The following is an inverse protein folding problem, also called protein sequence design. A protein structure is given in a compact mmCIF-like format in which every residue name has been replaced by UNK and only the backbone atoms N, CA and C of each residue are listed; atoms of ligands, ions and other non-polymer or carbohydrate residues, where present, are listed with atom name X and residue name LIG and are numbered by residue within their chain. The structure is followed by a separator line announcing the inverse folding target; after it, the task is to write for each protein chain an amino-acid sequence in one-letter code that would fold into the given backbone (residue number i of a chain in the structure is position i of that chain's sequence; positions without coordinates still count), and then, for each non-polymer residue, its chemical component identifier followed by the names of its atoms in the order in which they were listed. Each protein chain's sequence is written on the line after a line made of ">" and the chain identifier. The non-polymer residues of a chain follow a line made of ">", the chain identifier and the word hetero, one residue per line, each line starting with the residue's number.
data_IF_520383623141
#
_entry.id   IF_520383623141
#
_cell.length_a   1.000
_cell.length_b   1.000
_cell.length_c   1.000
_cell.angle_alpha   90.00
_cell.angle_beta   90.00
_cell.angle_gamma   90.00
#
_symmetry.space_group_name_H-M   'P 1'
#
loop_
_entity.id
_entity.type
_entity.pdbx_description
1 polymer ?
#
# COMPACT_ATOMS: atom_id res chain seq x y z
N UNK A 1 -9.10 9.03 26.90
CA UNK A 1 -7.73 8.39 25.86
C UNK A 1 -7.28 6.62 26.30
N UNK A 2 -7.19 6.49 27.59
CA UNK A 2 -6.98 4.83 27.79
C UNK A 2 -8.18 4.05 27.49
N UNK A 3 -8.87 4.08 27.16
CA UNK A 3 -10.41 3.43 26.53
C UNK A 3 -10.06 2.74 25.53
N UNK A 4 -9.94 3.24 24.58
CA UNK A 4 -9.99 2.62 22.96
C UNK A 4 -8.81 2.16 22.57
N UNK A 5 -8.25 2.05 23.27
CA UNK A 5 -6.43 0.75 23.13
C UNK A 5 -7.30 -0.53 23.51
N UNK A 6 -8.33 -0.52 24.72
CA UNK A 6 -8.70 -1.94 25.40
C UNK A 6 -9.45 -2.71 24.41
N UNK A 7 -10.04 -1.84 23.59
CA UNK A 7 -11.45 -2.57 22.61
C UNK A 7 -10.76 -2.78 21.52
N UNK A 8 -9.65 -2.48 20.83
CA UNK A 8 -8.73 -3.05 19.99
C UNK A 8 -8.24 -4.10 20.02
N UNK A 9 -7.63 -4.32 21.24
CA UNK A 9 -7.03 -5.88 21.39
C UNK A 9 -8.02 -6.99 21.83
N UNK A 10 -9.19 -6.74 22.75
CA UNK A 10 -10.60 -7.56 22.30
C UNK A 10 -10.93 -8.02 21.60
N UNK A 11 -10.71 -6.79 20.54
CA UNK A 11 -11.57 -7.79 19.24
C UNK A 11 -10.71 -8.80 18.44
N UNK A 12 -9.58 -8.54 17.91
CA UNK A 12 -8.36 -9.49 17.73
C UNK A 12 -8.50 -10.68 18.58
N UNK A 13 -8.26 -10.67 19.71
CA UNK A 13 -8.92 -12.02 20.97
C UNK A 13 -10.08 -12.68 20.31
N UNK A 14 -11.09 -12.18 20.37
CA UNK A 14 -12.09 -12.59 19.61
C UNK A 14 -12.51 -13.26 18.54
N UNK A 15 -11.97 -12.64 17.73
CA UNK A 15 -11.15 -13.52 16.60
C UNK A 15 -10.91 -14.68 16.47
N UNK A 16 -9.54 -14.45 17.25
CA UNK A 16 -8.31 -15.38 17.21
C UNK A 16 -8.96 -16.46 17.47
N UNK A 17 -9.77 -17.10 19.05
CA UNK A 17 -10.68 -17.52 19.59
C UNK A 17 -11.88 -18.42 18.85
N UNK A 18 -12.56 -17.43 17.95
CA UNK A 18 -13.00 -17.98 17.54
C UNK A 18 -12.77 -18.58 16.05
N UNK A 19 -11.68 -18.68 15.27
CA UNK A 19 -10.81 -19.82 14.75
C UNK A 19 -10.16 -20.32 15.65
N UNK A 20 -9.43 -20.43 16.47
CA UNK A 20 -8.84 -21.61 17.39
C UNK A 20 -10.22 -22.90 17.91
N UNK A 21 -11.17 -22.36 18.05
CA UNK A 21 -12.41 -23.54 18.21
C UNK A 21 -12.38 -24.55 16.98
N UNK A 22 -11.62 -24.39 16.11
CA UNK A 22 -11.36 -25.55 14.72
C UNK A 22 -10.43 -26.30 14.70
N UNK A 23 -9.26 -26.38 15.30
CA UNK A 23 -7.98 -27.03 14.94
C UNK A 23 -7.42 -27.66 16.56
N UNK A 24 -8.03 -29.15 16.89
CA UNK A 24 -6.71 -29.98 17.42
C UNK A 24 -7.56 -31.39 16.72
N UNK A 25 -6.56 -31.22 16.22
CA UNK A 25 -5.05 -32.70 15.94
C UNK A 25 -4.71 -32.94 14.90
N UNK A 26 -3.52 -33.57 15.18
CA UNK A 26 -2.52 -34.02 14.30
C UNK A 26 -1.46 -33.20 13.38
N UNK A 27 -0.15 -33.67 13.55
CA UNK A 27 1.06 -33.25 13.04
C UNK A 27 1.09 -33.22 11.21
N UNK A 28 0.03 -32.50 10.96
CA UNK A 28 -0.28 -31.86 9.18
C UNK A 28 0.76 -30.79 9.44
N UNK A 29 1.77 -30.26 8.30
CA UNK A 29 2.65 -29.01 8.58
C UNK A 29 0.80 -28.49 8.32
N UNK A 30 0.59 -26.97 8.77
CA UNK A 30 -0.17 -25.93 8.41
C UNK A 30 -0.27 -26.37 6.64
N UNK A 31 -1.53 -26.53 6.39
CA UNK A 31 -1.54 -25.85 4.27
C UNK A 31 -0.84 -24.85 4.28
N UNK A 32 -1.06 -24.05 4.73
CA UNK A 32 0.00 -22.64 4.44
C UNK A 32 0.82 -22.16 5.08
N UNK A 33 2.12 -21.67 4.62
CA UNK A 33 2.99 -20.65 5.90
C UNK A 33 2.36 -19.10 5.81
N UNK A 34 2.80 -18.00 6.57
CA UNK A 34 2.23 -16.74 6.40
C UNK A 34 3.57 -16.16 6.52
N UNK A 35 3.61 -15.15 5.69
CA UNK A 35 3.93 -13.82 5.73
C UNK A 35 3.61 -12.04 5.97
N UNK A 36 4.09 -11.69 6.64
CA UNK A 36 4.15 -10.07 6.78
C UNK A 36 4.90 -8.94 6.16
N UNK A 37 4.31 -7.96 5.30
CA UNK A 37 5.12 -7.38 5.14
C UNK A 37 4.35 -5.80 4.84
N UNK A 38 5.01 -4.57 5.15
CA UNK A 38 4.81 -3.38 5.23
C UNK A 38 3.51 -3.41 3.29
N UNK A 39 2.60 -2.51 3.30
CA UNK A 39 1.92 -2.16 2.01
C UNK A 39 2.63 -1.74 0.74
N UNK A 40 3.39 -0.68 1.60
CA UNK A 40 4.51 0.08 0.34
C UNK A 40 5.45 -1.05 -0.06
N UNK A 41 5.78 -1.59 1.02
CA UNK A 41 6.88 -2.73 -0.16
C UNK A 41 6.42 -3.61 -0.45
N UNK A 42 5.38 -4.13 -0.70
CA UNK A 42 4.33 -4.97 -1.42
C UNK A 42 4.04 -4.47 -2.77
N UNK A 43 3.89 -3.00 -2.78
CA UNK A 43 2.91 -2.06 -3.25
C UNK A 43 4.15 -2.18 -4.52
N UNK A 44 5.39 -1.55 -4.39
CA UNK A 44 6.73 -1.56 -4.94
C UNK A 44 7.65 -2.66 -5.50
N UNK A 45 7.21 -4.24 -4.52
CA UNK A 45 7.93 -5.10 -5.23
C UNK A 45 6.64 -5.61 -6.42
N UNK A 46 5.21 -5.59 -6.07
CA UNK A 46 4.66 -5.90 -7.10
C UNK A 46 4.83 -4.94 -8.90
N UNK A 47 5.06 -3.97 -8.80
CA UNK A 47 5.37 -3.09 -9.76
C UNK A 47 6.96 -3.60 -10.53
N UNK A 48 7.57 -4.35 -9.72
CA UNK A 48 9.31 -3.84 -10.30
C UNK A 48 9.39 -5.56 -10.38
N UNK A 49 8.47 -6.38 -9.45
CA UNK A 49 8.71 -7.80 -9.77
C UNK A 49 7.67 -8.27 -9.54
N UNK A 50 7.54 -9.57 -10.09
CA UNK A 50 6.15 -10.44 -10.44
C UNK A 50 6.13 -11.42 -9.90
N UNK A 51 7.74 -11.77 -8.70
CA UNK A 51 7.44 -12.41 -7.72
C UNK A 51 8.28 -12.25 -6.54
N UNK A 52 8.37 -12.80 -5.38
CA UNK A 52 8.71 -12.99 -4.33
C UNK A 52 10.28 -13.92 -4.11
N UNK A 53 10.84 -12.81 -3.99
CA UNK A 53 11.92 -13.62 -4.14
C UNK A 53 12.92 -13.69 -3.14
N UNK A 54 13.36 -14.67 -2.92
CA UNK A 54 14.53 -14.86 -1.33
C UNK A 54 15.63 -13.75 -1.60
N UNK A 55 15.98 -12.99 -0.29
CA UNK A 55 17.27 -12.15 -0.23
C UNK A 55 18.40 -12.60 -0.02
N UNK A 56 19.33 -12.19 -0.80
CA UNK A 56 20.65 -12.66 -0.39
C UNK A 56 20.78 -12.48 1.06
N UNK A 57 21.90 -13.65 1.57
CA UNK A 57 22.54 -13.33 2.68
C UNK A 57 23.83 -13.92 2.52
N UNK A 58 24.79 -12.71 3.50
CA UNK A 58 26.24 -13.03 3.65
C UNK A 58 26.87 -13.81 4.79
N UNK A 59 26.08 -14.24 5.40
CA UNK A 59 26.03 -14.85 7.17
C UNK A 59 26.85 -14.10 7.92
N UNK A 60 27.14 -12.80 7.68
CA UNK A 60 27.35 -11.69 8.63
C UNK A 60 26.24 -10.84 9.00
N UNK A 61 25.06 -11.09 9.16
CA UNK A 61 24.43 -10.45 9.98
C UNK A 61 24.97 -9.78 10.65
N UNK A 62 24.53 -8.29 11.00
CA UNK A 62 24.68 -8.00 12.37
C UNK A 62 23.71 -7.80 13.06
N UNK A 63 22.34 -7.76 12.64
CA UNK A 63 21.37 -8.25 13.17
C UNK A 63 20.81 -9.56 12.52
N UNK A 64 20.16 -10.72 13.89
CA UNK A 64 19.61 -11.96 13.47
C UNK A 64 20.96 -13.30 12.54
N UNK A 65 22.36 -13.30 13.20
CA UNK A 65 22.79 -14.06 12.49
C UNK A 65 22.34 -15.52 12.65
N UNK A 66 21.62 -15.96 11.71
CA UNK A 66 20.99 -17.14 11.75
C UNK A 66 22.00 -18.38 11.59
N UNK A 67 22.51 -19.29 12.48
CA UNK A 67 23.20 -20.61 12.97
C UNK A 67 23.28 -21.07 11.58
N UNK A 68 21.91 -21.62 10.77
CA UNK A 68 21.32 -22.36 9.62
C UNK A 68 21.86 -21.77 8.45
N UNK A 69 22.24 -20.24 7.94
CA UNK A 69 22.38 -19.33 6.95
C UNK A 69 24.13 -19.48 6.85
N UNK A 70 24.54 -19.16 8.23
CA UNK A 70 25.99 -19.09 8.65
C UNK A 70 26.84 -20.23 8.07
N UNK A 71 26.19 -21.33 8.43
CA UNK A 71 26.31 -22.66 7.87
C UNK A 71 26.11 -23.20 6.62
N UNK A 72 25.11 -22.66 5.82
CA UNK A 72 25.59 -22.92 4.30
C UNK A 72 26.20 -21.61 3.87
N UNK A 73 26.34 -20.71 3.62
CA UNK A 73 27.44 -19.86 3.32
C UNK A 73 28.89 -20.31 3.16
N UNK A 74 29.06 -20.88 4.57
CA UNK A 74 30.58 -21.53 5.01
C UNK A 74 30.69 -22.39 3.64
N UNK A 75 29.50 -23.35 3.36
CA UNK A 75 30.19 -24.86 2.52
C UNK A 75 29.10 -23.88 0.46
N UNK A 76 28.60 -22.75 0.72
CA UNK A 76 28.39 -22.27 -0.59
C UNK A 76 29.70 -22.49 -1.73
N UNK A 77 29.43 -22.85 -3.00
CA UNK A 77 30.15 -22.74 -4.03
C UNK A 77 30.92 -21.73 -4.26
N UNK A 78 31.94 -21.09 -5.09
CA UNK A 78 32.43 -20.03 -5.77
C UNK A 78 31.43 -19.36 -6.55
N UNK A 79 31.39 -18.31 -7.07
CA UNK A 79 29.96 -17.55 -7.71
C UNK A 79 28.31 -17.95 -7.19
N UNK A 80 28.01 -18.43 -5.86
CA UNK A 80 26.74 -18.63 -5.79
C UNK A 80 26.70 -18.01 -3.90
N UNK A 81 25.33 -18.16 -3.57
CA UNK A 81 24.75 -17.41 -2.37
C UNK A 81 23.71 -17.84 -1.71
N UNK A 82 23.99 -17.41 -0.24
CA UNK A 82 22.48 -18.21 -0.01
C UNK A 82 21.83 -16.92 -0.03
N UNK A 83 20.52 -17.56 -0.33
CA UNK A 83 18.96 -16.87 -0.41
C UNK A 83 17.75 -17.02 0.65
N UNK A 84 17.63 -16.28 1.26
CA UNK A 84 16.77 -17.00 2.32
C UNK A 84 14.93 -16.16 2.62
N UNK A 85 13.81 -16.79 2.79
CA UNK A 85 12.62 -16.40 2.96
C UNK A 85 12.42 -16.33 4.08
N UNK A 86 11.64 -15.62 4.93
CA UNK A 86 10.97 -16.23 6.69
C UNK A 86 9.02 -16.50 6.27
N UNK A 87 8.94 -17.23 7.03
CA UNK A 87 7.44 -17.22 7.47
C UNK A 87 6.68 -17.95 8.66
N UNK A 88 6.23 -17.44 9.13
CA UNK A 88 5.06 -17.95 10.28
C UNK A 88 4.51 -19.05 9.74
N UNK A 89 4.58 -20.11 10.98
CA UNK A 89 3.95 -21.24 10.90
C UNK A 89 2.31 -21.33 10.87
N UNK A 90 1.91 -20.49 11.50
CA UNK A 90 0.57 -20.11 11.82
C UNK A 90 -0.20 -19.06 11.37
N UNK A 91 -1.63 -18.84 11.16
CA UNK A 91 -1.77 -16.97 10.97
C UNK A 91 -1.72 -16.49 11.97
N UNK A 92 -1.95 -17.15 13.11
CA UNK A 92 -2.17 -16.11 14.91
C UNK A 92 -0.85 -16.29 14.99
N UNK A 93 0.33 -16.95 14.87
CA UNK A 93 1.52 -16.21 15.27
C UNK A 93 1.97 -14.69 14.18
N UNK A 94 1.46 -15.14 12.57
CA UNK A 94 1.26 -13.68 12.47
C UNK A 94 0.51 -12.77 12.41
N UNK A 95 -0.46 -12.94 12.66
CA UNK A 95 -1.59 -11.77 13.69
C UNK A 95 -0.83 -10.99 14.86
N UNK A 96 -0.36 -11.98 15.64
CA UNK A 96 0.16 -11.22 17.03
C UNK A 96 1.24 -10.17 16.57
N UNK A 97 2.38 -10.38 15.23
CA UNK A 97 3.35 -10.00 14.75
C UNK A 97 2.87 -9.07 13.87
N UNK A 98 1.72 -8.73 13.33
CA UNK A 98 1.57 -7.69 12.24
C UNK A 98 0.79 -6.66 12.53
N UNK A 99 1.61 -5.39 12.29
CA UNK A 99 1.58 -3.93 12.85
C UNK A 99 0.45 -3.31 11.56
N UNK A 100 0.10 -2.17 12.10
CA UNK A 100 -0.86 -1.62 11.24
C UNK A 100 -0.01 -1.22 9.98
N UNK A 101 -0.67 -1.05 8.78
CA UNK A 101 -0.07 -0.73 7.34
C UNK A 101 0.34 -1.95 6.97
N UNK A 102 0.47 -3.53 7.72
CA UNK A 102 1.25 -4.59 6.94
C UNK A 102 0.15 -5.52 6.99
N UNK A 103 0.47 -6.09 5.78
CA UNK A 103 -0.38 -7.33 4.98
C UNK A 103 0.24 -8.49 5.35
N UNK A 104 -1.23 -9.32 5.92
CA UNK A 104 -0.47 -10.64 5.90
C UNK A 104 -0.67 -11.42 4.87
N UNK A 105 0.11 -12.14 4.51
CA UNK A 105 0.08 -12.99 3.30
C UNK A 105 0.21 -14.65 3.14
N UNK A 106 -0.42 -15.65 2.81
CA UNK A 106 -0.08 -16.98 2.81
C UNK A 106 0.25 -17.78 1.83
N UNK A 107 0.80 -18.78 1.43
CA UNK A 107 1.48 -19.22 1.00
C UNK A 107 1.48 -20.77 0.85
N UNK A 108 0.75 -21.52 0.17
CA UNK A 108 0.88 -22.74 0.34
C UNK A 108 2.23 -23.74 0.88
N UNK A 109 2.31 -24.65 1.92
CA UNK A 109 3.25 -24.74 2.33
C UNK A 109 4.02 -26.24 1.45
N UNK A 110 3.50 -26.15 0.60
CA UNK A 110 3.84 -27.62 -0.25
C UNK A 110 4.50 -26.39 -1.64
N UNK A 111 4.67 -25.28 -1.77
CA UNK A 111 4.96 -24.90 -3.32
C UNK A 111 6.24 -25.04 -3.36
N UNK A 112 6.51 -25.79 -4.84
CA UNK A 112 7.79 -25.95 -5.33
C UNK A 112 8.82 -25.03 -5.39
N UNK A 113 8.83 -24.28 -5.17
CA UNK A 113 9.52 -23.12 -5.01
C UNK A 113 10.20 -23.61 -3.25
N UNK A 114 9.65 -23.51 -2.16
CA UNK A 114 9.68 -23.29 -0.96
C UNK A 114 9.71 -25.04 -0.78
N UNK A 115 9.57 -26.08 -1.34
CA UNK A 115 10.10 -27.20 -1.36
C UNK A 115 11.67 -27.71 -2.09
N UNK A 116 11.81 -27.33 -2.79
CA UNK A 116 12.89 -26.65 -3.36
C UNK A 116 14.29 -26.25 -2.31
N UNK A 117 13.77 -25.57 -1.06
CA UNK A 117 14.34 -25.02 -0.06
C UNK A 117 14.73 -25.87 0.77
N UNK A 118 16.23 -26.00 1.35
CA UNK A 118 16.08 -26.31 2.77
C UNK A 118 15.25 -25.56 3.86
N UNK A 119 15.11 -26.29 4.95
CA UNK A 119 14.09 -25.14 5.85
C UNK A 119 14.44 -25.79 7.26
N UNK A 120 14.55 -25.29 8.40
CA UNK A 120 14.12 -25.16 9.42
C UNK A 120 13.70 -24.20 10.15
N UNK A 121 13.41 -24.15 11.90
CA UNK A 121 12.76 -23.54 12.57
C UNK A 121 13.54 -22.18 12.49
N UNK A 122 13.12 -20.93 12.97
CA UNK A 122 13.72 -19.79 13.35
C UNK A 122 14.27 -19.69 14.44
N UNK A 123 15.18 -19.56 14.54
CA UNK A 123 15.94 -20.04 16.37
C UNK A 123 16.12 -18.75 16.84
N UNK A 124 15.72 -17.75 16.91
CA UNK A 124 15.07 -16.29 17.10
C UNK A 124 13.73 -17.01 18.03
N UNK A 125 12.96 -17.30 17.35
CA UNK A 125 11.45 -17.74 18.43
C UNK A 125 11.36 -18.88 18.68
N UNK A 126 11.78 -18.88 20.19
CA UNK A 126 11.72 -19.94 21.47
C UNK A 126 10.40 -20.78 20.78
N UNK A 127 9.44 -20.67 20.62
CA UNK A 127 8.38 -21.58 20.31
C UNK A 127 8.04 -21.78 19.43
N UNK A 128 9.24 -21.45 18.50
CA UNK A 128 8.94 -22.44 16.80
C UNK A 128 7.98 -21.78 16.28
N UNK A 129 7.76 -20.60 16.81
CA UNK A 129 6.30 -20.06 15.53
C UNK A 129 6.85 -19.72 13.86
N UNK A 130 8.10 -19.71 14.05
CA UNK A 130 8.10 -19.89 12.43
C UNK A 130 9.31 -20.22 11.71
N UNK A 131 9.26 -20.43 10.37
CA UNK A 131 10.40 -20.94 9.81
C UNK A 131 10.89 -20.09 8.90
N UNK A 132 12.23 -20.77 8.76
CA UNK A 132 13.45 -20.15 7.37
C UNK A 132 13.71 -21.12 6.38
N UNK A 133 13.38 -20.38 5.71
CA UNK A 133 14.11 -21.65 3.94
C UNK A 133 14.79 -20.70 3.44
N UNK A 134 15.46 -21.49 2.76
CA UNK A 134 17.00 -20.87 2.25
C UNK A 134 17.39 -22.19 0.95
N UNK A 135 18.38 -21.49 0.32
CA UNK A 135 18.46 -22.58 -0.82
C UNK A 135 19.68 -21.52 -1.22
N UNK A 136 20.87 -22.20 -1.29
CA UNK A 136 22.29 -22.13 -2.31
C UNK A 136 21.64 -21.58 -4.10
N UNK A 137 22.21 -20.35 -4.51
CA UNK A 137 21.66 -20.13 -5.97
C UNK A 137 22.76 -19.26 -6.52
N UNK A 138 23.21 -19.47 -7.51
CA UNK A 138 23.97 -18.84 -8.81
C UNK A 138 23.92 -17.35 -8.18
N UNK A 139 24.68 -15.81 -7.92
CA UNK A 139 24.24 -14.71 -8.15
C UNK A 139 23.53 -14.02 -9.55
N UNK A 140 22.83 -13.81 -9.26
CA UNK A 140 21.98 -13.45 -10.40
C UNK A 140 22.65 -11.87 -10.39
N UNK A 141 23.47 -11.83 -11.93
CA UNK A 141 24.22 -10.44 -12.05
C UNK A 141 23.27 -9.53 -12.42
N UNK A 142 22.05 -9.58 -12.59
CA UNK A 142 21.14 -8.17 -13.09
C UNK A 142 20.46 -7.64 -11.73
N UNK A 143 20.98 -8.73 -10.45
CA UNK A 143 20.44 -8.37 -9.17
C UNK A 143 21.04 -8.97 -8.37
N UNK A 144 22.45 -8.58 -7.58
CA UNK A 144 22.57 -9.52 -6.84
C UNK A 144 22.07 -9.75 -5.47
N UNK A 145 20.67 -8.67 -4.51
CA UNK A 145 20.84 -8.96 -3.35
C UNK A 145 19.92 -9.82 -3.53
N UNK A 146 18.59 -10.17 -4.96
CA UNK A 146 17.88 -10.88 -4.80
C UNK A 146 17.81 -12.47 -5.63
N UNK A 147 17.40 -13.06 -4.95
CA UNK A 147 17.80 -14.60 -5.51
C UNK A 147 16.77 -14.81 -6.97
N UNK A 148 17.44 -15.67 -8.29
CA UNK A 148 17.12 -15.29 -9.58
C UNK A 148 15.64 -15.98 -10.06
N UNK A 149 15.32 -17.17 -8.80
CA UNK A 149 13.50 -17.47 -9.02
C UNK A 149 13.18 -17.27 -7.79
N UNK A 150 11.82 -17.09 -7.44
CA UNK A 150 11.06 -17.00 -6.50
C UNK A 150 9.66 -17.34 -6.70
N UNK A 151 8.60 -17.07 -5.77
CA UNK A 151 7.30 -17.51 -5.83
C UNK A 151 6.46 -16.29 -6.70
N UNK A 152 5.60 -17.07 -7.26
CA UNK A 152 4.83 -16.03 -8.19
C UNK A 152 3.67 -15.16 -7.50
N UNK A 153 3.89 -14.03 -7.65
CA UNK A 153 2.88 -13.16 -6.69
C UNK A 153 0.84 -13.90 -6.54
N UNK A 154 0.87 -14.29 -8.17
CA UNK A 154 -0.25 -15.41 -8.25
C UNK A 154 -0.53 -16.64 -7.37
N UNK A 155 0.41 -17.10 -7.09
CA UNK A 155 0.49 -17.71 -6.22
C UNK A 155 0.19 -17.28 -4.54
N UNK A 156 0.31 -16.29 -4.18
CA UNK A 156 -0.07 -15.47 -2.89
C UNK A 156 -0.85 -15.43 -2.60
N UNK A 157 -1.76 -15.64 -1.32
CA UNK A 157 -2.73 -15.08 -1.36
C UNK A 157 -3.03 -13.72 -0.18
N UNK A 158 -3.76 -13.17 0.50
CA UNK A 158 -3.81 -11.90 1.12
C UNK A 158 -4.98 -11.83 1.81
N UNK A 159 -4.68 -11.64 3.55
CA UNK A 159 -6.18 -11.70 4.35
C UNK A 159 -6.64 -10.40 4.10
N UNK A 160 -7.40 -10.08 3.87
CA UNK A 160 -8.60 -9.01 4.13
C UNK A 160 -8.94 -8.91 5.05
N UNK A 161 -9.89 -7.87 5.55
CA UNK A 161 -10.16 -6.77 7.21
C UNK A 161 -11.46 -7.40 6.95
N UNK A 162 -12.08 -8.07 6.56
CA UNK A 162 -13.51 -8.84 6.29
C UNK A 162 -12.56 -10.48 7.07
N UNK A 163 -11.56 -10.54 7.18
CA UNK A 163 -11.10 -12.04 6.97
C UNK A 163 -11.19 -13.08 5.91
N UNK A 164 -11.75 -12.42 4.83
CA UNK A 164 -11.62 -13.71 3.68
C UNK A 164 -9.93 -13.37 3.38
N UNK A 165 -9.66 -14.36 2.06
CA UNK A 165 -8.35 -14.58 1.31
C UNK A 165 -8.84 -14.88 0.01
N UNK A 166 -8.07 -13.57 -0.43
CA UNK A 166 -7.98 -13.18 -1.93
C UNK A 166 -6.54 -13.34 -2.84
N UNK A 167 -6.34 -13.65 -3.84
CA UNK A 167 -5.50 -13.95 -4.75
C UNK A 167 -4.97 -12.11 -4.65
N UNK A 168 -3.16 -12.34 -4.34
CA UNK A 168 -2.92 -11.10 -4.59
C UNK A 168 -2.49 -9.96 -5.66
N UNK A 169 -2.74 -10.75 -6.66
CA UNK A 169 -3.50 -9.99 -7.83
C UNK A 169 -5.00 -9.51 -7.65
N UNK A 170 -5.93 -9.76 -7.33
CA UNK A 170 -7.01 -9.62 -7.31
C UNK A 170 -7.46 -8.40 -5.99
N UNK A 171 -6.33 -8.00 -4.66
CA UNK A 171 -6.40 -7.16 -3.92
C UNK A 171 -6.11 -5.80 -4.74
N UNK A 172 -7.19 -5.27 -4.23
CA UNK A 172 -7.40 -3.23 -4.42
C UNK A 172 -6.07 -2.71 -4.85
N UNK A 173 -5.92 -2.91 -3.21
CA UNK A 173 -4.12 -2.00 -3.16
C UNK A 173 -3.37 -1.84 -3.99
N UNK A 174 -3.13 -3.28 -4.75
CA UNK A 174 -2.29 -3.66 -5.46
C UNK A 174 -2.89 -3.42 -7.01
N UNK A 175 -4.01 -3.12 -7.20
CA UNK A 175 -4.28 -2.59 -8.45
C UNK A 175 -3.30 -1.33 -8.90
N UNK A 176 -3.07 -1.30 -9.71
CA UNK A 176 -2.68 -0.15 -10.63
C UNK A 176 -3.12 0.73 -10.30
N UNK A 177 -4.61 0.79 -10.90
CA UNK A 177 -5.87 1.72 -11.21
C UNK A 177 -6.98 0.28 -10.86
N UNK A 178 -8.36 1.46 -9.89
CA UNK A 178 -9.87 0.54 -9.85
C UNK A 178 -10.59 0.71 -10.93
N UNK A 179 -11.04 -0.32 -11.14
CA UNK A 179 -12.18 0.02 -11.79
C UNK A 179 -13.15 0.93 -12.29
N UNK A 180 -13.30 1.98 -13.27
CA UNK A 180 -13.58 3.38 -13.25
C UNK A 180 -12.79 3.77 -12.81
N UNK A 181 -11.54 4.07 -12.44
CA UNK A 181 -10.48 5.10 -12.23
C UNK A 181 -9.49 5.53 -13.31
N UNK A 182 -9.08 6.74 -12.91
CA UNK A 182 -8.00 6.76 -14.29
C UNK A 182 -6.55 6.98 -13.22
N UNK A 183 -5.37 6.94 -14.20
CA UNK A 183 -4.15 6.92 -14.16
C UNK A 183 -4.09 8.46 -14.10
N UNK A 184 -3.27 9.48 -13.01
CA UNK A 184 -2.69 10.50 -13.14
C UNK A 184 -1.76 10.50 -12.68
N UNK A 185 -0.47 11.08 -13.16
CA UNK A 185 1.15 11.21 -12.42
C UNK A 185 1.51 12.76 -12.76
N UNK A 186 2.43 13.26 -11.90
CA UNK A 186 3.46 13.85 -12.08
C UNK A 186 4.97 13.30 -12.18
N UNK A 187 5.67 14.03 -13.11
CA UNK A 187 6.92 13.35 -13.13
C UNK A 187 7.94 13.25 -11.54
N UNK A 188 7.95 12.39 -11.26
CA UNK A 188 8.61 11.78 -10.11
C UNK A 188 8.18 11.08 -8.95
N UNK A 189 6.86 9.77 -9.53
CA UNK A 189 6.55 8.90 -8.76
C UNK A 189 5.38 8.69 -8.34
N UNK A 190 4.84 10.15 -8.46
CA UNK A 190 3.64 10.50 -7.91
C UNK A 190 2.38 10.02 -8.33
N UNK A 191 1.29 9.15 -7.93
CA UNK A 191 0.47 8.29 -8.95
C UNK A 191 -0.74 8.33 -7.80
N UNK A 192 -1.86 9.61 -8.32
CA UNK A 192 -2.94 9.59 -7.84
C UNK A 192 -4.13 8.57 -8.95
N UNK A 193 -4.91 8.22 -8.34
CA UNK A 193 -5.96 8.15 -9.35
C UNK A 193 -7.24 8.89 -9.36
N UNK A 194 -8.12 9.43 -10.55
CA UNK A 194 -8.75 10.05 -10.40
C UNK A 194 -9.93 9.33 -11.19
N UNK A 195 -11.30 10.20 -10.94
CA UNK A 195 -12.95 9.64 -11.26
C UNK A 195 -13.61 10.71 -11.42
N UNK A 196 -14.33 11.14 -12.34
CA UNK A 196 -15.32 12.00 -12.53
C UNK A 196 -16.34 11.39 -12.42
N UNK A 197 -17.25 12.13 -11.78
CA UNK A 197 -19.03 11.73 -11.53
C UNK A 197 -20.07 12.99 -11.29
N UNK A 198 -20.88 13.00 -12.08
CA UNK A 198 -21.89 13.81 -11.89
C UNK A 198 -23.18 13.54 -10.55
N UNK A 199 -23.20 14.44 -10.16
CA UNK A 199 -23.93 14.27 -8.50
C UNK A 199 -25.31 14.94 -8.83
N UNK A 200 -26.09 14.88 -8.00
CA UNK A 200 -27.36 16.08 -7.68
C UNK A 200 -26.93 17.53 -7.67
N UNK A 201 -26.03 17.41 -6.65
CA UNK A 201 -25.68 18.73 -6.71
C UNK A 201 -24.00 19.45 -7.10
N UNK A 202 -24.60 18.73 -8.44
CA UNK A 202 -22.95 19.52 -9.37
C UNK A 202 -22.02 18.25 -9.64
N UNK A 203 -20.54 18.74 -10.37
CA UNK A 203 -19.83 17.50 -10.88
C UNK A 203 -18.85 17.76 -10.25
N UNK A 204 -18.23 16.46 -9.59
CA UNK A 204 -17.21 15.94 -9.24
C UNK A 204 -16.07 15.85 -9.56
N UNK A 205 -14.99 15.91 -9.20
CA UNK A 205 -13.67 14.88 -9.24
C UNK A 205 -13.27 14.73 -8.10
N UNK A 206 -12.61 13.19 -8.15
CA UNK A 206 -12.51 12.65 -7.11
C UNK A 206 -10.96 12.77 -7.01
N UNK A 207 -10.01 12.80 -6.51
CA UNK A 207 -8.74 12.53 -6.40
C UNK A 207 -8.09 11.04 -5.59
N UNK A 208 -7.80 10.47 -5.44
CA UNK A 208 -7.43 9.32 -4.70
C UNK A 208 -5.71 8.80 -5.05
N UNK A 209 -5.16 9.07 -3.17
CA UNK A 209 -3.87 8.40 -3.28
C UNK A 209 -4.04 7.42 -2.52
N UNK A 210 -3.42 5.87 -2.94
CA UNK A 210 -3.20 4.78 -2.01
C UNK A 210 -2.55 5.16 -1.08
N UNK A 211 -2.83 3.83 0.15
CA UNK A 211 -1.35 3.58 0.93
C UNK A 211 -0.30 2.83 0.34
N UNK A 212 0.57 3.01 0.64
CA UNK A 212 2.12 3.24 -0.56
C UNK A 212 1.92 3.33 -1.64
N UNK A 213 1.58 4.51 -2.34
CA UNK A 213 1.61 4.25 -3.64
C UNK A 213 2.37 5.74 -3.52
N UNK A 214 3.45 6.55 -2.83
CA UNK A 214 4.19 7.32 -3.03
C UNK A 214 4.04 8.05 -1.53
N UNK A 215 4.90 9.02 -0.83
CA UNK A 215 5.05 10.35 0.02
C UNK A 215 3.63 10.82 -0.04
N UNK A 216 3.31 11.10 0.92
CA UNK A 216 1.70 11.87 0.95
C UNK A 216 1.60 12.77 0.94
N UNK A 217 0.84 13.40 0.03
CA UNK A 217 0.62 15.01 -0.80
C UNK A 217 -0.04 15.54 1.01
N UNK A 218 -0.10 15.50 1.90
CA UNK A 218 -0.95 15.86 3.13
C UNK A 218 -0.05 17.00 3.81
N UNK A 219 0.66 17.47 3.07
CA UNK A 219 1.84 18.11 3.89
C UNK A 219 2.28 19.41 2.39
N UNK A 220 2.04 19.14 1.36
CA UNK A 220 1.92 20.26 -0.06
C UNK A 220 1.08 20.52 -0.85
N UNK A 221 0.28 21.33 -0.72
CA UNK A 221 -0.76 21.54 -1.35
C UNK A 221 -0.52 21.67 -2.78
N UNK A 222 0.67 22.81 -2.83
CA UNK A 222 1.21 23.43 -4.47
C UNK A 222 1.98 21.57 -5.29
N UNK A 223 1.70 21.01 -4.64
CA UNK A 223 2.18 19.32 -5.65
C UNK A 223 1.29 19.06 -6.17
N UNK A 224 -0.22 19.22 -6.01
CA UNK A 224 -1.05 19.22 -6.99
C UNK A 224 -1.35 19.88 -7.54
N UNK A 225 -0.97 20.91 -7.87
CA UNK A 225 -1.08 21.76 -9.07
C UNK A 225 -0.88 21.42 -10.27
N UNK A 226 0.61 20.56 -10.70
CA UNK A 226 0.25 20.24 -12.03
C UNK A 226 -0.31 19.25 -12.38
N UNK A 227 -0.76 18.15 -11.25
CA UNK A 227 -1.68 17.11 -11.62
C UNK A 227 -3.52 18.28 -12.02
N UNK A 228 -3.70 18.58 -11.17
CA UNK A 228 -4.97 19.35 -11.11
C UNK A 228 -4.92 20.16 -12.62
N UNK A 229 -3.81 20.62 -13.24
CA UNK A 229 -3.88 21.34 -14.19
C UNK A 229 -3.97 19.89 -15.34
N UNK A 230 -3.58 19.34 -15.42
CA UNK A 230 -3.29 17.97 -16.33
C UNK A 230 -4.81 17.58 -16.53
N UNK A 231 -5.03 17.21 -15.33
CA UNK A 231 -7.20 16.40 -14.91
C UNK A 231 -8.02 17.80 -15.89
N UNK A 232 -7.22 18.71 -15.44
CA UNK A 232 -8.45 19.87 -16.05
C UNK A 232 -8.60 20.33 -17.15
N UNK A 233 -7.34 20.40 -18.36
CA UNK A 233 -7.78 19.82 -19.71
C UNK A 233 -8.28 19.30 -20.46
N UNK A 234 -8.52 17.86 -19.11
CA UNK A 234 -9.45 16.82 -20.19
C UNK A 234 -10.98 17.09 -19.17
N UNK A 235 -11.01 18.22 -18.51
CA UNK A 235 -12.61 18.10 -17.77
C UNK A 235 -13.27 18.74 -19.26
N UNK A 236 -14.85 18.03 -19.25
CA UNK A 236 -15.59 18.76 -20.09
C UNK A 236 -16.49 19.60 -19.25
N UNK A 237 -16.01 20.29 -18.03
CA UNK A 237 -16.92 20.95 -17.24
C UNK A 237 -15.65 22.27 -17.59
N UNK A 238 -16.39 23.37 -16.78
CA UNK A 238 -16.04 24.45 -16.31
C UNK A 238 -14.96 24.24 -14.94
N UNK A 239 -13.95 24.78 -14.71
CA UNK A 239 -12.90 24.60 -13.94
C UNK A 239 -13.30 24.76 -12.64
N UNK A 240 -14.59 26.06 -12.24
CA UNK A 240 -15.16 26.81 -11.11
C UNK A 240 -16.48 26.46 -10.80
N UNK A 241 -17.11 25.44 -11.59
CA UNK A 241 -18.02 24.71 -11.30
C UNK A 241 -18.11 23.60 -10.74
N UNK A 242 -16.68 23.15 -10.71
CA UNK A 242 -16.38 21.66 -10.85
C UNK A 242 -15.87 21.36 -8.65
N UNK A 243 -16.58 20.49 -7.96
CA UNK A 243 -16.23 20.17 -6.48
C UNK A 243 -14.98 19.03 -6.84
N UNK A 244 -13.76 19.71 -6.41
CA UNK A 244 -12.10 18.28 -6.02
C UNK A 244 -12.52 18.03 -4.64
N UNK A 245 -12.54 16.90 -4.55
CA UNK A 245 -12.27 15.76 -3.07
C UNK A 245 -10.94 15.44 -3.47
N UNK A 246 -9.91 15.54 -2.95
CA UNK A 246 -8.85 14.28 -2.24
C UNK A 246 -9.29 13.09 -1.20
N UNK A 247 -8.60 12.37 -1.95
CA UNK A 247 -8.66 10.99 -0.31
C UNK A 247 -7.37 10.89 -0.35
N UNK A 248 -7.05 11.01 0.62
CA UNK A 248 -5.45 9.90 1.07
C UNK A 248 -5.80 8.67 2.32
N UNK A 249 -5.05 7.38 1.96
CA UNK A 249 -5.38 6.07 2.34
C UNK A 249 -3.92 6.39 3.44
N UNK A 250 -4.33 5.68 4.65
CA UNK A 250 -3.40 5.01 6.18
C UNK A 250 -3.67 4.10 5.98
N UNK A 251 -2.90 3.15 6.57
CA UNK A 251 -2.26 2.19 7.39
C UNK A 251 -4.42 1.66 8.01
N UNK A 252 -4.80 3.01 8.74
CA UNK A 252 -5.53 2.76 9.81
C UNK A 252 -6.74 3.35 9.43
N UNK A 253 -7.18 4.37 8.33
CA UNK A 253 -7.72 5.45 7.80
C UNK A 253 -7.84 5.53 6.98
N UNK A 254 -9.27 6.73 6.27
CA UNK A 254 -8.53 7.12 5.13
C UNK A 254 -9.17 8.90 5.54
N UNK A 255 -8.73 9.73 4.94
CA UNK A 255 -8.75 11.22 4.95
C UNK A 255 -8.70 11.83 3.67
N UNK A 256 -10.42 12.00 4.28
CA UNK A 256 -10.63 13.18 2.44
C UNK A 256 -10.62 14.02 3.22
N UNK A 257 -10.80 15.18 2.31
CA UNK A 257 -10.67 16.47 2.15
C UNK A 257 -11.50 16.72 0.59
N UNK A 258 -12.07 18.24 0.72
CA UNK A 258 -13.00 19.28 -0.17
C UNK A 258 -11.41 20.47 -0.81
N UNK A 259 -11.19 20.40 -1.99
CA UNK A 259 -9.86 21.12 -2.63
C UNK A 259 -10.84 22.36 -2.91
N UNK A 260 -10.66 23.26 -2.33
CA UNK A 260 -11.11 24.76 -2.99
C UNK A 260 -9.99 25.11 -4.34
N UNK A 261 -10.23 25.03 -4.81
CA UNK A 261 -9.27 25.46 -6.38
C UNK A 261 -9.78 26.87 -7.07
N UNK A 262 -8.74 27.95 -6.60
CA UNK A 262 -8.57 29.14 -7.05
C UNK A 262 -8.06 29.00 -8.54
N UNK A 263 -9.02 29.80 -9.61
CA UNK A 263 -8.58 29.66 -11.18
C UNK A 263 -8.04 31.26 -10.98
N UNK A 264 -6.78 31.84 -10.91
CA UNK A 264 -6.60 33.12 -11.49
C UNK A 264 -6.44 33.58 -12.58
N UNK A 265 -7.59 33.57 -13.37
CA UNK A 265 -7.54 34.35 -14.64
C UNK A 265 -6.75 35.44 -14.65
N UNK A 266 -5.64 35.76 -14.85
CA UNK A 266 -5.30 37.85 -15.29
C UNK A 266 -5.53 38.27 -15.93
N UNK A 267 -6.83 39.25 -15.59
CA UNK A 267 -7.53 40.08 -16.32
C UNK A 267 -7.06 41.10 -17.13
N UNK A 268 -6.11 41.18 -17.80
CA UNK A 268 -4.97 42.30 -18.18
C UNK A 268 -5.27 43.61 -18.78
N UNK A 269 -6.80 43.99 -18.11
CA UNK A 269 -7.32 45.16 -18.41
C UNK A 269 -6.35 46.49 -18.21
N UNK A 270 -6.05 46.14 -16.39
CA UNK A 270 -5.41 47.16 -15.06
C UNK A 270 -4.03 47.43 -15.65
N UNK A 271 -3.25 46.64 -15.83
CA UNK A 271 -1.32 46.70 -16.17
C UNK A 271 -0.92 47.26 -17.76
N UNK A 272 -2.43 47.68 -18.66
CA UNK A 272 -1.11 48.18 -19.98
C UNK A 272 -0.26 49.14 -19.61
N UNK A 273 -0.19 49.49 -18.98
CA UNK A 273 1.15 51.03 -18.35
C UNK A 273 2.21 50.72 -18.35
N UNK A 274 2.70 49.41 -17.99
CA UNK A 274 3.95 48.64 -16.81
C UNK A 274 4.42 47.58 -17.76
N UNK A 275 3.61 46.87 -18.17
CA UNK A 275 4.17 45.48 -18.29
C UNK A 275 4.47 45.21 -19.82
N UNK A 276 4.96 45.78 -20.54
CA UNK A 276 5.44 45.83 -21.71
C UNK A 276 7.08 45.72 -21.85
N UNK A 277 7.90 45.43 -20.90
CA UNK A 277 9.38 45.10 -20.57
C UNK A 277 9.34 43.74 -19.47
N UNK A 278 8.03 42.94 -19.71
CA UNK A 278 8.53 41.52 -18.91
C UNK A 278 7.84 40.68 -20.06
N UNK A 279 7.58 41.00 -20.95
CA UNK A 279 7.54 39.71 -22.58
C UNK A 279 8.36 38.91 -22.96
N UNK A 280 8.55 37.86 -21.90
CA UNK A 280 9.42 36.71 -22.31
C UNK A 280 9.02 35.17 -21.26
N UNK A 281 7.82 34.99 -20.55
CA UNK A 281 7.47 33.78 -19.77
C UNK A 281 5.80 33.83 -20.08
N UNK A 282 5.79 33.04 -20.31
CA UNK A 282 4.37 31.88 -20.77
C UNK A 282 3.30 32.03 -19.12
N UNK A 283 1.90 32.66 -19.71
CA UNK A 283 0.74 32.63 -18.94
C UNK A 283 1.07 31.60 -18.11
N UNK A 284 1.28 31.43 -16.73
CA UNK A 284 1.08 30.84 -15.58
C UNK A 284 0.01 31.57 -14.95
N UNK A 285 -0.84 30.31 -14.73
CA UNK A 285 -1.95 30.51 -13.62
C UNK A 285 -1.65 30.06 -12.16
N UNK A 286 -1.37 31.16 -11.40
CA UNK A 286 -1.48 30.85 -9.96
C UNK A 286 -2.59 30.20 -9.78
N UNK A 287 -2.19 28.80 -8.85
CA UNK A 287 -3.16 28.16 -8.49
C UNK A 287 -2.97 28.43 -6.92
N UNK A 288 -4.04 28.60 -5.85
CA UNK A 288 -3.97 28.86 -4.72
C UNK A 288 -5.15 28.06 -3.95
N UNK A 289 -4.79 26.77 -2.92
CA UNK A 289 -5.85 26.00 -2.65
C UNK A 289 -5.62 26.79 -1.46
N UNK A 290 -6.99 26.80 -0.81
CA UNK A 290 -6.98 28.90 0.15
C UNK A 290 -7.98 27.98 1.04
N UNK A 291 -8.38 26.84 1.46
CA UNK A 291 -9.19 26.23 2.53
C UNK A 291 -9.62 24.92 2.65
N UNK A 292 -9.51 24.37 3.72
CA UNK A 292 -9.87 23.42 4.50
C UNK A 292 -11.48 23.18 5.14
N UNK A 293 -12.46 23.03 4.35
CA UNK A 293 -13.85 22.91 4.76
C UNK A 293 -14.53 21.68 5.38
N UNK A 294 -15.25 20.79 6.54
CA UNK A 294 -14.99 20.13 7.18
C UNK A 294 -16.93 19.35 6.27
N UNK A 295 -16.49 18.49 5.76
CA UNK A 295 -17.98 17.99 5.09
C UNK A 295 -19.05 17.76 6.12
N UNK A 296 -19.90 17.67 6.05
CA UNK A 296 -20.93 17.08 6.62
C UNK A 296 -21.28 15.85 6.37
N UNK A 297 -22.02 14.88 7.01
CA UNK A 297 -22.62 13.67 7.59
C UNK A 297 -22.80 13.40 5.87
N UNK A 298 -24.10 14.50 5.13
CA UNK A 298 -24.48 13.88 3.73
C UNK A 298 -23.32 13.71 2.87
N UNK A 299 -22.20 15.12 2.94
CA UNK A 299 -21.13 15.41 1.72
C UNK A 299 -20.24 14.24 2.39
N UNK A 300 -19.71 13.37 3.33
CA UNK A 300 -19.24 12.83 3.74
C UNK A 300 -19.98 10.98 3.08
N UNK A 301 -21.23 10.84 3.04
CA UNK A 301 -22.07 9.52 2.64
C UNK A 301 -21.85 9.99 1.01
N UNK A 302 -22.01 10.64 0.17
CA UNK A 302 -21.85 11.15 -1.19
C UNK A 302 -20.24 10.80 -1.53
N UNK A 303 -19.72 11.51 -1.18
CA UNK A 303 -18.48 11.12 -0.97
C UNK A 303 -17.95 9.49 -1.13
N UNK A 304 -18.24 8.84 -0.17
CA UNK A 304 -18.17 7.26 -0.08
C UNK A 304 -18.89 6.66 -1.16
N UNK A 305 -19.93 7.52 -1.85
CA UNK A 305 -20.71 6.64 -2.92
C UNK A 305 -20.28 7.60 -4.16
N UNK A 306 -19.26 8.67 -3.89
CA UNK A 306 -18.65 9.03 -5.51
C UNK A 306 -17.21 7.82 -5.82
N UNK A 307 -17.14 7.82 -4.60
CA UNK A 307 -15.12 6.65 -4.23
C UNK A 307 -15.91 5.15 -4.52
N UNK A 308 -17.10 5.07 -4.75
CA UNK A 308 -17.13 3.17 -4.75
C UNK A 308 -16.24 2.72 -3.57
N UNK A 309 -16.37 3.07 -2.29
CA UNK A 309 -15.77 2.40 -1.18
C UNK A 309 -16.02 1.23 -1.10
N UNK A 310 -17.67 0.90 -1.36
CA UNK A 310 -18.08 -0.44 -0.53
C UNK A 310 -17.13 -1.37 -0.02
N UNK A 311 -16.65 -2.05 -0.79
CA UNK A 311 -15.47 -3.01 -0.35
C UNK A 311 -14.20 -3.09 -0.20
N UNK A 312 -13.33 -2.24 0.02
CA UNK A 312 -11.93 -2.14 0.46
C UNK A 312 -10.99 -1.59 1.35
N UNK A 313 -11.67 -1.12 2.08
CA UNK A 313 -10.26 -0.47 3.14
C UNK A 313 -11.43 -0.62 4.25
N UNK A 314 -11.50 -1.47 5.08
CA UNK A 314 -11.74 -1.79 6.34
C UNK A 314 -10.55 -2.17 6.76
N UNK A 315 -9.05 -1.35 7.04
CA UNK A 315 -7.73 -1.58 7.76
C UNK A 315 -8.19 -1.34 8.95
N UNK A 316 -8.86 -1.25 9.87
CA UNK A 316 -8.99 -0.62 11.46
C UNK A 316 -9.56 -0.06 11.52
N UNK A 317 -10.68 -0.01 12.82
CA UNK A 317 -11.77 0.05 13.36
C UNK A 317 -12.15 2.07 13.36
N UNK A 318 -11.40 2.71 13.06
CA UNK A 318 -11.73 4.23 13.40
C UNK A 318 -11.78 5.11 12.05
N UNK A 319 -12.01 5.77 11.56
CA UNK A 319 -12.36 7.27 11.18
C UNK A 319 -11.77 8.07 12.22
N UNK A 320 -10.74 8.81 11.84
CA UNK A 320 -10.25 9.93 13.26
C UNK A 320 -10.60 10.88 12.00
N UNK A 321 -11.44 11.43 12.45
CA UNK A 321 -12.31 12.95 12.11
C UNK A 321 -11.20 14.01 12.73
N UNK A 322 -9.97 14.55 12.37
CA UNK A 322 -9.22 15.44 12.65
C UNK A 322 -9.81 16.82 12.46
N UNK A 323 -11.23 17.23 13.12
CA UNK A 323 -11.07 18.78 12.91
C UNK A 323 -10.01 19.72 14.01
N UNK A 324 -9.00 20.35 13.60
CA UNK A 324 -8.57 21.87 13.44
C UNK A 324 -9.66 22.95 13.72
#
# INVERSE_FOLDING_TARGET
>A
MKWLRIFGVLFIFALAMRLLKRGTEMNHMSEFVYRIDCASSLYEQRLSDKTLRAKRKDGNEKEYPHHQIKKAHKYAPNGTAVFRLCFWKTLEDALNHCSPGWVVQRIKSDHNFLNSCERDYDEYFQDKSAYIFWKTMPVNQKNETWSPEGISHDDIEVLLPDGSWVPMSEVGIFRECDLGWERAGVEGNLTVQFKQKSLPDGNWVFLRQRFGNAPIYSTNPSAFYPLIKSISSELPWQLNSVRWVWSYEMPTQVIARELFIVFYSHNRKGLLGIIDKFRSRKNENELKIMDEKNLDESGIKKLYEGFNVSDILIRGYTWVYNFK
#
